data_IF_478225926695
#
_entry.id   IF_478225926695
#
_cell.length_a   1.000
_cell.length_b   1.000
_cell.length_c   1.000
_cell.angle_alpha   90.00
_cell.angle_beta   90.00
_cell.angle_gamma   90.00
#
_symmetry.space_group_name_H-M   'P 1'
#
loop_
_entity.id
_entity.type
_entity.pdbx_description
1 polymer ?
#
# COMPACT_ATOMS: atom_id res chain seq x y z
N UNK A 1 11.61 19.65 -29.08
CA UNK A 1 11.10 18.52 -27.62
C UNK A 1 12.25 18.43 -27.19
N UNK A 2 11.17 18.42 -25.69
CA UNK A 2 12.00 18.71 -24.40
C UNK A 2 12.59 17.16 -23.66
N UNK A 3 13.76 16.96 -23.99
CA UNK A 3 14.53 15.57 -23.94
C UNK A 3 13.68 14.63 -22.60
N UNK A 4 13.46 14.85 -21.91
CA UNK A 4 12.32 14.20 -20.45
C UNK A 4 11.21 13.72 -21.30
N UNK A 5 10.82 14.91 -22.24
CA UNK A 5 9.31 14.22 -23.04
C UNK A 5 9.85 12.82 -23.98
N UNK A 6 10.48 13.22 -24.79
CA UNK A 6 11.44 11.61 -25.27
C UNK A 6 11.58 10.48 -24.19
N UNK A 7 11.84 10.85 -23.20
CA UNK A 7 12.63 9.55 -22.56
C UNK A 7 10.93 9.26 -22.19
N UNK A 8 10.26 9.99 -21.33
CA UNK A 8 8.65 9.19 -21.33
C UNK A 8 7.80 8.15 -21.99
N UNK A 9 8.15 9.12 -23.02
CA UNK A 9 7.28 8.50 -24.74
C UNK A 9 7.88 7.37 -24.70
N UNK A 10 9.08 6.86 -24.42
CA UNK A 10 9.52 5.68 -24.93
C UNK A 10 9.25 5.13 -23.80
N UNK A 11 9.31 5.49 -22.41
CA UNK A 11 8.83 4.34 -21.13
C UNK A 11 7.46 4.05 -21.03
N UNK A 12 6.42 4.82 -22.36
CA UNK A 12 5.32 4.52 -22.06
C UNK A 12 4.83 2.96 -23.28
N UNK A 13 6.27 2.54 -23.81
CA UNK A 13 6.21 1.76 -24.91
C UNK A 13 7.06 0.21 -24.80
N UNK A 14 6.99 0.48 -23.24
CA UNK A 14 8.31 -0.78 -22.73
C UNK A 14 7.62 -1.50 -21.85
N UNK A 15 8.01 -2.86 -22.03
CA UNK A 15 7.43 -3.87 -20.96
C UNK A 15 8.10 -3.01 -19.97
N UNK A 16 6.89 -4.22 -18.35
CA UNK A 16 6.99 -3.96 -16.89
C UNK A 16 8.41 -4.05 -16.94
N UNK A 17 9.38 -5.34 -17.33
CA UNK A 17 10.28 -5.17 -16.52
C UNK A 17 11.76 -4.42 -16.92
N UNK A 18 11.23 -4.20 -18.52
CA UNK A 18 12.47 -3.10 -18.92
C UNK A 18 12.10 -1.79 -18.48
N UNK A 19 10.76 -1.02 -17.97
CA UNK A 19 10.52 -0.01 -17.15
C UNK A 19 11.24 -0.14 -15.91
N UNK A 20 11.23 -1.58 -15.13
CA UNK A 20 11.38 -1.27 -13.75
C UNK A 20 13.15 -1.29 -13.51
N UNK A 21 13.78 -1.92 -14.62
CA UNK A 21 15.08 -1.39 -15.01
C UNK A 21 15.43 -0.04 -15.35
N UNK A 22 14.55 0.80 -16.07
CA UNK A 22 15.08 2.18 -16.37
C UNK A 22 14.63 2.67 -15.18
N UNK A 23 13.52 2.37 -14.58
CA UNK A 23 13.19 3.21 -13.09
C UNK A 23 14.76 3.05 -12.13
N UNK A 24 14.94 1.93 -11.87
CA UNK A 24 16.12 1.71 -11.24
C UNK A 24 17.40 2.62 -11.46
N UNK A 25 17.77 2.88 -13.10
CA UNK A 25 18.47 3.34 -13.85
C UNK A 25 18.56 4.75 -13.25
N UNK A 26 17.05 5.18 -13.30
CA UNK A 26 17.23 6.49 -13.17
C UNK A 26 16.75 7.38 -12.06
N UNK A 27 16.73 6.26 -10.78
CA UNK A 27 16.44 6.45 -9.43
C UNK A 27 17.75 6.43 -8.82
N UNK A 28 18.58 5.32 -9.38
CA UNK A 28 20.02 5.79 -9.15
C UNK A 28 20.77 6.83 -9.03
N UNK A 29 20.27 7.60 -10.46
CA UNK A 29 21.52 8.53 -11.16
C UNK A 29 20.92 10.12 -10.19
N UNK A 30 19.71 10.40 -9.46
CA UNK A 30 19.55 11.27 -9.08
C UNK A 30 20.02 12.49 -9.07
N UNK A 31 19.89 12.90 -10.68
CA UNK A 31 20.15 14.10 -11.08
C UNK A 31 19.31 14.88 -11.60
N UNK A 32 19.29 16.30 -12.04
CA UNK A 32 18.86 17.04 -12.62
C UNK A 32 17.71 16.51 -13.65
N UNK A 33 18.34 15.31 -14.17
CA UNK A 33 17.58 15.56 -15.54
C UNK A 33 17.00 14.18 -15.37
N UNK A 34 17.28 13.26 -13.96
CA UNK A 34 16.04 12.14 -13.67
C UNK A 34 14.84 13.00 -13.35
N UNK A 35 15.10 14.40 -12.39
CA UNK A 35 13.50 15.60 -11.83
C UNK A 35 12.86 15.52 -12.83
N UNK A 36 13.48 16.51 -13.98
CA UNK A 36 12.98 16.58 -15.25
C UNK A 36 11.99 15.73 -16.05
N UNK A 37 12.70 13.92 -15.82
CA UNK A 37 11.88 13.15 -16.82
C UNK A 37 10.58 12.44 -15.18
N UNK A 38 10.89 12.91 -14.16
CA UNK A 38 10.07 12.36 -13.03
C UNK A 38 8.29 13.47 -13.30
N UNK A 39 8.99 14.59 -13.92
CA UNK A 39 7.66 15.85 -13.71
C UNK A 39 7.06 15.30 -14.77
N UNK A 40 7.73 14.86 -16.05
CA UNK A 40 6.87 14.90 -17.28
C UNK A 40 6.20 13.05 -17.25
N UNK A 41 6.73 11.99 -16.83
CA UNK A 41 6.06 10.88 -16.55
C UNK A 41 4.92 11.29 -15.73
N UNK A 42 4.89 12.57 -14.02
CA UNK A 42 3.57 12.88 -13.56
C UNK A 42 2.67 13.03 -14.66
N UNK A 43 2.87 13.44 -15.39
CA UNK A 43 1.80 14.42 -16.52
C UNK A 43 0.69 13.27 -17.22
N UNK A 44 1.18 12.18 -17.37
CA UNK A 44 0.90 10.88 -17.63
C UNK A 44 0.25 10.12 -16.36
N UNK A 45 -0.87 9.88 -15.87
CA UNK A 45 -1.59 9.29 -14.95
C UNK A 45 -0.95 7.48 -15.18
N UNK A 46 -1.10 7.19 -15.90
CA UNK A 46 -1.12 5.90 -16.33
C UNK A 46 0.30 5.34 -16.49
N UNK A 47 1.18 6.37 -16.76
CA UNK A 47 2.69 5.87 -16.82
C UNK A 47 2.74 6.10 -15.60
N UNK A 48 2.66 7.37 -14.60
CA UNK A 48 2.88 7.46 -13.51
C UNK A 48 2.67 6.21 -12.61
N UNK A 49 0.99 5.43 -12.43
CA UNK A 49 0.86 4.55 -11.71
C UNK A 49 1.72 3.21 -12.02
N UNK A 50 2.13 3.02 -13.11
CA UNK A 50 2.96 1.76 -13.89
C UNK A 50 4.38 2.24 -12.93
N UNK A 51 5.02 3.46 -13.06
CA UNK A 51 6.37 3.78 -12.42
C UNK A 51 6.10 3.69 -11.18
N UNK A 52 5.00 4.07 -10.32
CA UNK A 52 4.98 3.95 -8.71
C UNK A 52 5.18 2.37 -8.61
N UNK A 53 4.50 1.25 -9.37
CA UNK A 53 4.65 0.17 -9.17
C UNK A 53 6.20 -0.39 -9.27
N UNK A 54 6.60 -0.10 -10.41
CA UNK A 54 8.31 -0.24 -10.41
C UNK A 54 8.99 0.48 -9.27
N UNK A 55 8.58 0.85 -8.61
CA UNK A 55 9.38 2.33 -7.63
C UNK A 55 8.70 1.09 -6.16
N UNK A 56 8.01 0.44 -5.94
CA UNK A 56 7.20 -0.02 -5.08
C UNK A 56 8.11 -1.43 -5.13
N UNK A 57 8.22 -2.42 -6.17
CA UNK A 57 8.79 -3.35 -6.58
C UNK A 57 10.61 -3.23 -6.04
N UNK A 58 10.90 -2.24 -6.28
CA UNK A 58 12.48 -1.71 -6.07
C UNK A 58 12.56 -1.42 -4.58
N UNK A 59 11.48 -1.01 -4.07
CA UNK A 59 11.61 -0.81 -2.53
C UNK A 59 11.78 -2.52 -1.84
N UNK A 60 10.96 -3.30 -2.32
CA UNK A 60 11.02 -4.75 -1.69
C UNK A 60 12.45 -5.37 -2.23
N UNK A 61 12.85 -5.24 -3.63
CA UNK A 61 14.38 -5.66 -3.67
C UNK A 61 15.50 -5.25 -2.67
N UNK A 62 15.25 -4.21 -2.89
CA UNK A 62 16.27 -3.92 -1.74
C UNK A 62 16.48 -4.12 -0.18
N UNK A 63 15.04 -4.32 0.73
CA UNK A 63 15.04 -4.79 1.86
C UNK A 63 16.12 -5.51 2.28
N UNK A 64 16.72 -5.60 3.48
CA UNK A 64 18.41 -6.42 3.35
C UNK A 64 19.12 -6.12 2.75
N UNK A 65 19.72 -5.33 2.10
CA UNK A 65 20.55 -4.78 1.34
C UNK A 65 21.41 -3.79 1.97
N UNK A 66 22.56 -3.98 2.19
CA UNK A 66 23.36 -3.03 2.93
C UNK A 66 23.10 -1.70 2.49
N UNK A 67 23.08 -1.21 0.95
CA UNK A 67 22.61 0.31 0.74
C UNK A 67 20.34 0.43 0.91
N UNK A 68 20.21 -0.26 1.34
CA UNK A 68 18.38 0.07 1.39
C UNK A 68 18.53 1.29 2.52
N UNK A 69 18.71 1.91 3.02
CA UNK A 69 18.38 2.99 3.59
C UNK A 69 18.59 4.40 2.41
N UNK A 70 19.63 4.14 1.73
CA UNK A 70 19.80 5.13 0.79
C UNK A 70 18.80 4.94 -0.55
N UNK A 71 18.90 3.46 -0.79
CA UNK A 71 17.72 3.09 -2.02
C UNK A 71 16.29 3.95 -1.39
N UNK A 72 15.71 3.27 -0.01
CA UNK A 72 14.60 3.68 0.37
C UNK A 72 14.47 5.29 0.09
N UNK A 73 15.50 5.96 0.45
CA UNK A 73 15.25 7.35 0.51
C UNK A 73 15.58 7.78 -1.31
N UNK A 74 16.53 7.42 -1.74
CA UNK A 74 15.71 7.86 -3.76
C UNK A 74 14.49 7.50 -4.32
N UNK A 75 14.46 6.17 -3.44
CA UNK A 75 12.85 5.76 -3.99
C UNK A 75 11.83 6.73 -3.59
N UNK A 76 11.85 7.60 -2.67
CA UNK A 76 10.76 7.91 -1.71
C UNK A 76 10.87 9.57 -2.23
N UNK A 77 12.07 10.01 -2.53
CA UNK A 77 12.15 11.12 -3.46
C UNK A 77 11.72 11.05 -4.94
N UNK A 78 11.72 9.58 -5.66
CA UNK A 78 11.04 9.80 -6.98
C UNK A 78 9.82 9.69 -6.79
N UNK A 79 9.28 8.97 -5.62
CA UNK A 79 7.77 9.03 -5.85
C UNK A 79 7.20 10.19 -4.83
N UNK A 80 7.96 11.35 -4.58
CA UNK A 80 6.92 12.39 -4.20
C UNK A 80 7.44 13.72 -5.14
N UNK A 81 7.63 13.10 -6.51
CA UNK A 81 8.10 13.83 -7.69
C UNK A 81 6.83 13.52 -8.44
N UNK A 82 6.56 11.73 -8.35
CA UNK A 82 5.20 11.37 -9.10
C UNK A 82 4.03 11.53 -8.43
N UNK A 83 3.63 12.33 -6.99
CA UNK A 83 3.16 12.33 -6.24
C UNK A 83 1.94 13.67 -6.91
N UNK A 84 0.88 13.97 -7.63
CA UNK A 84 0.38 15.30 -7.83
C UNK A 84 0.22 16.02 -6.31
N UNK A 85 0.70 17.31 -6.64
CA UNK A 85 0.24 17.87 -5.82
C UNK A 85 -1.24 18.38 -5.24
N UNK A 86 -2.26 16.79 -4.93
CA UNK A 86 -3.33 17.55 -4.26
C UNK A 86 -3.23 18.72 -3.33
N UNK A 87 -4.36 19.81 -3.16
CA UNK A 87 -4.10 20.74 -2.28
C UNK A 87 -4.36 19.78 -1.16
N UNK A 88 -3.52 19.96 0.06
CA UNK A 88 -3.51 19.05 0.91
C UNK A 88 -4.70 19.61 1.86
N UNK A 89 -5.71 17.84 1.56
CA UNK A 89 -6.66 18.19 2.63
C UNK A 89 -6.31 16.29 3.09
N UNK A 90 -6.46 16.71 4.12
CA UNK A 90 -6.43 15.27 5.09
C UNK A 90 -5.02 14.32 4.77
N UNK A 91 -3.92 14.83 5.88
CA UNK A 91 -3.48 14.00 7.01
C UNK A 91 -4.55 12.26 7.16
N UNK A 92 -3.81 11.35 6.52
CA UNK A 92 -3.86 10.14 6.81
C UNK A 92 -2.59 10.10 7.57
N UNK A 93 -2.26 10.95 8.75
CA UNK A 93 -2.44 9.95 9.84
C UNK A 93 -2.13 8.90 9.68
N UNK A 94 -0.45 8.20 10.51
CA UNK A 94 -0.72 6.77 10.59
C UNK A 94 -1.91 6.88 11.76
N UNK A 95 -2.35 5.27 12.22
CA UNK A 95 -3.98 5.07 12.64
C UNK A 95 -3.52 5.05 14.09
N UNK A 96 -2.65 6.12 14.82
CA UNK A 96 -2.65 6.23 16.50
C UNK A 96 -4.11 6.46 16.75
N UNK A 97 -4.84 5.65 17.75
CA UNK A 97 -6.03 5.46 18.19
C UNK A 97 -6.25 7.04 18.96
N UNK A 98 -7.57 7.40 18.39
CA UNK A 98 -8.26 8.79 19.14
C UNK A 98 -9.57 8.72 18.78
N UNK A 99 -10.18 8.96 20.39
CA UNK A 99 -11.44 8.88 20.97
C UNK A 99 -12.58 9.68 20.29
N UNK A 100 -13.66 9.15 19.86
CA UNK A 100 -15.19 9.79 18.86
C UNK A 100 -15.76 10.14 20.20
N UNK A 101 -16.13 11.03 21.04
CA UNK A 101 -17.33 11.42 21.35
C UNK A 101 -18.34 11.69 20.50
N UNK A 102 -19.34 10.94 20.39
CA UNK A 102 -21.08 11.48 19.61
C UNK A 102 -21.85 12.16 20.21
N UNK A 103 -22.33 13.38 19.23
CA UNK A 103 -22.95 14.40 19.88
C UNK A 103 -24.95 13.79 20.16
N UNK A 104 -25.15 14.31 21.04
CA UNK A 104 -26.73 14.62 21.51
C UNK A 104 -27.74 14.30 20.26
N UNK A 105 -28.88 14.09 20.53
CA UNK A 105 -30.27 13.34 21.24
C UNK A 105 -31.44 12.93 20.91
N UNK A 106 -32.57 13.05 21.47
CA UNK A 106 -32.33 12.48 22.82
C UNK A 106 -33.73 11.36 23.07
N UNK A 107 -33.82 10.68 23.57
CA UNK A 107 -35.42 10.36 24.05
C UNK A 107 -35.59 8.94 25.70
N UNK A 108 -36.11 9.40 26.13
CA UNK A 108 -36.75 8.88 27.46
C UNK A 108 -36.21 7.99 28.32
N UNK A 109 -36.40 7.71 29.65
CA UNK A 109 -36.21 6.89 30.33
C UNK A 109 -37.73 6.36 30.95
N UNK A 110 -37.15 4.98 30.95
CA UNK A 110 -37.98 4.62 31.94
C UNK A 110 -37.38 3.62 32.30
N UNK A 111 -36.80 2.89 32.91
CA UNK A 111 -36.91 1.38 34.03
C UNK A 111 -36.73 0.50 33.80
N UNK A 112 -35.55 -1.27 34.58
CA UNK A 112 -35.88 -2.05 34.71
C UNK A 112 -36.03 -2.95 33.82
N UNK A 113 -34.45 -3.91 33.54
CA UNK A 113 -34.12 -4.71 34.34
C UNK A 113 -33.10 -5.13 33.19
N UNK A 114 -31.49 -5.66 33.96
CA UNK A 114 -30.54 -6.50 33.65
C UNK A 114 -29.38 -6.46 34.35
N UNK A 115 -29.18 -7.16 35.11
CA UNK A 115 -27.72 -8.18 35.24
C UNK A 115 -26.05 -7.13 35.35
N UNK A 116 -26.27 -7.18 36.90
CA UNK A 116 -24.88 -7.32 37.52
C UNK A 116 -23.74 -8.04 36.51
N UNK A 117 -22.70 -7.26 36.30
CA UNK A 117 -21.41 -8.06 36.55
C UNK A 117 -20.31 -9.05 36.21
N UNK A 118 -19.12 -8.33 35.22
CA UNK A 118 -17.79 -9.00 35.13
C UNK A 118 -17.51 -10.15 34.10
N UNK A 119 -16.38 -10.15 33.77
CA UNK A 119 -15.04 -11.11 33.42
C UNK A 119 -15.41 -12.36 33.01
N UNK A 120 -14.32 -12.29 31.74
CA UNK A 120 -13.89 -13.45 30.82
C UNK A 120 -13.90 -13.00 29.78
N UNK A 121 -12.47 -13.14 28.68
CA UNK A 121 -12.29 -13.10 27.66
C UNK A 121 -12.50 -14.12 26.39
N UNK A 122 -12.62 -13.45 25.15
CA UNK A 122 -12.46 -14.39 24.41
C UNK A 122 -12.53 -13.82 22.70
N UNK A 123 -10.82 -13.55 22.17
CA UNK A 123 -10.09 -14.15 21.63
C UNK A 123 -11.15 -14.35 20.29
N UNK A 124 -10.49 -13.34 19.29
CA UNK A 124 -11.16 -13.49 17.76
C UNK A 124 -11.37 -15.15 17.10
N UNK A 125 -12.72 -14.91 16.54
CA UNK A 125 -13.35 -16.28 15.87
C UNK A 125 -12.39 -16.48 15.12
N UNK A 126 -12.06 -17.48 14.79
CA UNK A 126 -11.77 -18.65 14.21
C UNK A 126 -12.24 -18.56 12.89
N UNK A 127 -11.46 -18.95 11.30
CA UNK A 127 -11.91 -18.76 10.31
C UNK A 127 -12.55 -19.94 10.10
N UNK A 128 -14.11 -20.12 9.78
CA UNK A 128 -15.09 -21.04 9.48
C UNK A 128 -14.00 -22.19 8.82
N UNK A 129 -13.82 -23.40 9.17
CA UNK A 129 -13.09 -24.28 8.28
C UNK A 129 -13.63 -25.53 8.19
N UNK A 130 -14.84 -25.85 6.94
CA UNK A 130 -15.70 -27.41 7.61
C UNK A 130 -14.96 -27.98 7.64
N UNK A 131 -14.70 -29.37 8.66
CA UNK A 131 -14.44 -30.41 8.88
C UNK A 131 -15.02 -31.84 8.02
N UNK A 132 -14.11 -31.81 7.10
CA UNK A 132 -14.20 -33.31 6.43
C UNK A 132 -14.05 -34.34 7.24
N UNK A 133 -14.95 -35.10 7.53
CA UNK A 133 -15.28 -36.16 8.07
C UNK A 133 -14.88 -37.44 7.24
N UNK A 134 -13.64 -38.29 7.56
CA UNK A 134 -13.25 -38.92 7.41
C UNK A 134 -14.19 -40.37 7.57
N UNK A 135 -14.72 -40.72 6.27
CA UNK A 135 -15.41 -42.49 6.48
C UNK A 135 -14.84 -43.32 6.22
N UNK A 136 -14.45 -44.29 7.58
CA UNK A 136 -13.86 -45.62 7.39
C UNK A 136 -14.79 -46.65 6.51
N UNK A 137 -13.91 -47.12 5.57
CA UNK A 137 -14.44 -48.19 4.74
C UNK A 137 -15.16 -49.11 5.36
N UNK A 138 -15.97 -49.91 5.64
CA UNK A 138 -16.61 -51.26 6.67
C UNK A 138 -15.16 -52.25 6.80
N UNK A 139 -14.99 -52.59 7.85
CA UNK A 139 -14.08 -53.34 7.97
C UNK A 139 -14.22 -55.07 7.66
N UNK A 140 -14.02 -55.46 6.54
CA UNK A 140 -14.17 -56.37 6.05
C UNK A 140 -14.34 -58.15 7.08
N UNK A 141 -16.03 -57.84 7.90
CA UNK A 141 -16.45 -59.39 8.66
C UNK A 141 -15.62 -61.02 7.75
N UNK A 142 -15.06 -61.60 8.13
CA UNK A 142 -14.31 -62.78 8.30
C UNK A 142 -14.85 -63.58 9.35
#
# INVERSE_FOLDING_TARGET
MNQARKTAAVWSTLSTGELAEQVRLTVKAHDARARAVWEVVGEDQVLAARVRGALAGLKAEFRGHRDEVMWLLWVNQAQQHLTPTAPAKATLEAPEPQPVEVPEAPEIALTAASFDRADGGARREARDIPVMLFQEPPSAAR
#
